data_IF_585207693509
#
_entry.id   IF_585207693509
#
_cell.length_a   1.000
_cell.length_b   1.000
_cell.length_c   1.000
_cell.angle_alpha   90.00
_cell.angle_beta   90.00
_cell.angle_gamma   90.00
#
_symmetry.space_group_name_H-M   'P 1'
#
loop_
_entity.id
_entity.type
_entity.pdbx_description
1 polymer ?
#
# COMPACT_ATOMS: atom_id res chain seq x y z
N UNK A 1 23.00 17.10 -13.62
CA UNK A 1 22.06 17.30 -12.44
C UNK A 1 22.22 16.08 -11.21
N UNK A 2 22.83 16.35 -10.47
CA UNK A 2 23.39 15.04 -9.64
C UNK A 2 21.52 14.18 -9.09
N UNK A 3 21.11 13.29 -9.99
CA UNK A 3 20.28 12.33 -9.71
C UNK A 3 20.06 11.51 -8.48
N UNK A 4 20.84 11.46 -7.92
CA UNK A 4 21.41 10.96 -6.33
C UNK A 4 21.19 11.66 -5.44
N UNK A 5 21.53 12.98 -5.34
CA UNK A 5 21.71 14.24 -4.47
C UNK A 5 19.52 14.44 -4.90
N UNK A 6 18.95 15.03 -5.92
CA UNK A 6 17.11 14.59 -6.09
C UNK A 6 16.66 13.37 -5.09
N UNK A 7 17.43 12.02 -5.56
CA UNK A 7 16.67 11.07 -4.89
C UNK A 7 16.37 11.26 -3.36
N UNK A 8 17.75 11.41 -2.92
CA UNK A 8 18.38 11.73 -1.47
C UNK A 8 17.18 12.26 -0.65
N UNK A 9 17.26 13.69 -1.19
CA UNK A 9 16.44 14.94 -0.47
C UNK A 9 14.94 14.27 -0.39
N UNK A 10 14.07 14.08 -1.88
CA UNK A 10 13.22 13.03 -1.71
C UNK A 10 12.48 12.06 -1.01
N UNK A 11 13.88 11.49 -0.54
CA UNK A 11 13.60 10.26 0.24
C UNK A 11 13.78 10.51 2.06
N UNK A 12 14.40 11.74 2.26
CA UNK A 12 14.33 12.37 3.35
C UNK A 12 12.84 13.02 3.38
N UNK A 13 12.34 13.70 2.54
CA UNK A 13 10.55 14.62 2.77
C UNK A 13 9.92 13.07 2.70
N UNK A 14 9.88 11.64 2.41
CA UNK A 14 8.95 10.95 2.77
C UNK A 14 9.00 10.20 3.90
N UNK A 15 10.38 10.08 4.24
CA UNK A 15 10.61 9.56 5.60
C UNK A 15 10.10 10.86 6.63
N UNK A 16 9.87 11.79 6.48
CA UNK A 16 9.33 12.55 7.23
C UNK A 16 7.88 12.17 7.66
N UNK A 17 7.57 12.44 6.14
CA UNK A 17 5.93 12.52 6.56
C UNK A 17 5.58 10.84 6.83
N UNK A 18 6.28 9.73 6.31
CA UNK A 18 5.60 8.07 6.96
C UNK A 18 5.97 8.74 8.56
N UNK A 19 6.92 9.24 9.25
CA UNK A 19 6.96 9.24 10.60
C UNK A 19 6.36 9.85 11.03
N UNK A 20 5.23 11.14 10.57
CA UNK A 20 4.52 11.78 11.21
C UNK A 20 2.88 11.08 11.11
N UNK A 21 2.54 9.93 9.51
CA UNK A 21 1.44 8.79 9.82
C UNK A 21 1.93 7.55 10.91
N UNK A 22 3.16 7.66 11.05
CA UNK A 22 3.03 6.51 11.89
C UNK A 22 2.47 6.99 13.48
N UNK A 23 2.89 7.96 13.63
CA UNK A 23 2.16 9.07 15.26
C UNK A 23 1.21 9.01 15.03
N UNK A 24 0.73 9.40 14.14
CA UNK A 24 -0.77 9.27 13.97
C UNK A 24 -1.93 7.85 14.00
N UNK A 25 -0.90 7.09 13.75
CA UNK A 25 -1.63 5.43 14.13
C UNK A 25 -1.40 5.22 15.26
N UNK A 26 -0.20 5.42 16.06
CA UNK A 26 -0.04 4.71 17.03
C UNK A 26 -0.61 5.06 18.46
N UNK A 27 -1.75 6.55 18.09
CA UNK A 27 -2.48 7.16 19.29
C UNK A 27 -3.67 5.91 19.29
N UNK A 28 -3.60 4.67 18.36
CA UNK A 28 -4.84 3.40 19.11
C UNK A 28 -5.03 2.72 17.92
N UNK A 29 -5.30 1.39 18.73
CA UNK A 29 -5.40 0.05 17.81
C UNK A 29 -6.45 0.26 16.75
N UNK A 30 -7.84 1.01 17.08
CA UNK A 30 -9.09 1.30 16.55
C UNK A 30 -9.05 2.99 16.14
N UNK A 31 -9.25 2.80 14.94
CA UNK A 31 -9.03 4.20 14.35
C UNK A 31 -10.79 4.66 13.99
N UNK A 32 -10.79 5.92 14.22
CA UNK A 32 -12.13 6.40 13.47
C UNK A 32 -12.31 6.86 11.94
N UNK A 33 -13.35 6.23 11.49
CA UNK A 33 -13.16 6.00 9.38
C UNK A 33 -12.96 7.43 9.48
N UNK A 34 -13.37 8.36 9.58
CA UNK A 34 -12.47 10.18 9.26
C UNK A 34 -11.25 10.16 9.49
N UNK A 35 -10.62 9.48 10.35
CA UNK A 35 -9.15 10.04 10.35
C UNK A 35 -8.39 8.82 9.56
N UNK A 36 -9.45 7.49 9.81
CA UNK A 36 -8.81 6.60 8.65
C UNK A 36 -8.81 7.20 7.18
N UNK A 37 -9.61 7.67 6.80
CA UNK A 37 -9.61 8.26 5.37
C UNK A 37 -8.77 9.29 4.88
N UNK A 38 -8.32 10.35 6.05
CA UNK A 38 -7.66 11.43 6.07
C UNK A 38 -6.17 10.65 6.09
N UNK A 39 -5.82 9.81 6.84
CA UNK A 39 -4.46 8.87 6.92
C UNK A 39 -4.07 8.54 5.41
N UNK A 40 -5.43 8.08 4.63
CA UNK A 40 -5.38 7.08 3.71
C UNK A 40 -4.94 8.21 2.20
N UNK A 41 -5.68 9.35 2.55
CA UNK A 41 -5.54 10.44 1.11
C UNK A 41 -4.11 11.06 0.90
N UNK A 42 -3.48 11.03 2.52
CA UNK A 42 -1.96 11.00 2.12
C UNK A 42 -0.81 9.73 2.13
N UNK A 43 -1.46 8.65 2.52
CA UNK A 43 -0.49 7.66 2.19
C UNK A 43 -0.45 7.20 0.85
N UNK A 44 -1.67 7.09 0.05
CA UNK A 44 -1.86 6.85 -1.23
C UNK A 44 -0.91 7.85 -2.42
N UNK A 45 -1.18 8.81 -2.32
CA UNK A 45 -0.26 10.05 -2.53
C UNK A 45 1.58 9.54 -2.49
N UNK A 46 1.89 9.41 -0.96
CA UNK A 46 2.73 9.02 -0.43
C UNK A 46 3.82 7.73 -1.08
N UNK A 47 2.77 6.65 -0.90
CA UNK A 47 2.91 5.65 -1.74
C UNK A 47 3.72 5.64 -3.39
N UNK A 48 2.70 6.28 -3.99
CA UNK A 48 2.77 6.70 -5.28
C UNK A 48 4.02 7.28 -5.70
N UNK A 49 4.45 8.80 -4.40
CA UNK A 49 5.70 9.05 -4.58
C UNK A 49 7.20 8.07 -4.27
N UNK A 50 7.14 7.09 -3.28
CA UNK A 50 8.42 6.03 -3.34
C UNK A 50 8.07 5.66 -4.26
N UNK A 51 7.06 4.86 -5.04
CA UNK A 51 7.62 4.01 -6.54
C UNK A 51 8.36 4.82 -7.66
N UNK A 52 7.49 5.91 -7.59
CA UNK A 52 8.54 6.87 -8.50
C UNK A 52 9.65 6.98 -8.23
N UNK A 53 10.26 7.59 -6.97
CA UNK A 53 11.59 7.32 -6.62
C UNK A 53 12.44 5.73 -6.49
N UNK A 54 12.12 4.74 -6.41
CA UNK A 54 11.97 3.37 -7.23
C UNK A 54 12.32 3.01 -8.38
N UNK A 55 11.61 3.73 -9.14
CA UNK A 55 11.69 3.75 -10.99
C UNK A 55 13.00 4.37 -11.13
N UNK A 56 12.98 5.70 -10.78
CA UNK A 56 14.38 6.48 -10.71
C UNK A 56 15.91 5.84 -10.76
N UNK A 57 15.82 5.56 -9.10
CA UNK A 57 16.53 4.55 -8.96
C UNK A 57 16.46 3.56 -9.43
N UNK A 58 16.13 2.84 -9.82
CA UNK A 58 15.90 1.65 -10.94
C UNK A 58 17.02 1.92 -12.34
N UNK A 59 16.46 2.94 -13.05
CA UNK A 59 16.85 3.58 -14.26
C UNK A 59 18.66 4.28 -14.17
N UNK A 60 18.32 4.65 -12.74
CA UNK A 60 20.02 5.45 -13.21
C UNK A 60 21.11 4.63 -12.16
N UNK A 61 20.63 3.31 -11.84
CA UNK A 61 21.54 2.27 -10.78
C UNK A 61 22.05 1.87 -12.02
N UNK A 62 23.39 2.27 -11.81
CA UNK A 62 24.65 1.17 -13.22
C UNK A 62 24.43 0.01 -12.88
N UNK A 63 23.81 -1.04 -13.74
CA UNK A 63 23.71 -2.04 -13.76
C UNK A 63 24.94 -2.82 -13.93
N UNK A 64 25.35 -3.02 -12.59
CA UNK A 64 26.41 -4.23 -12.81
C UNK A 64 25.34 -5.49 -13.20
N UNK A 65 25.78 -5.94 -14.09
CA UNK A 65 24.98 -7.20 -14.61
C UNK A 65 25.60 -8.62 -14.36
N UNK A 66 25.86 -8.91 -12.82
CA UNK A 66 26.18 -10.10 -12.93
C UNK A 66 25.22 -11.00 -13.18
N UNK A 67 25.19 -11.89 -14.31
CA UNK A 67 24.54 -12.84 -14.25
C UNK A 67 24.56 -13.98 -13.08
N UNK A 68 23.98 -13.69 -12.21
CA UNK A 68 23.66 -14.86 -11.44
C UNK A 68 23.43 -15.94 -11.70
N UNK A 69 24.13 -16.70 -12.89
CA UNK A 69 23.19 -18.39 -12.69
C UNK A 69 24.04 -19.15 -12.13
N UNK A 70 23.46 -18.49 -10.89
CA UNK A 70 23.53 -20.05 -9.66
C UNK A 70 23.14 -21.14 -9.62
N UNK A 71 24.09 -21.78 -10.06
CA UNK A 71 23.48 -23.75 -10.06
C UNK A 71 22.72 -23.81 -9.82
N UNK A 72 21.08 -24.68 -10.17
CA UNK A 72 20.41 -25.22 -9.53
C UNK A 72 21.07 -25.99 -8.17
N UNK A 73 20.82 -25.25 -7.51
CA UNK A 73 20.71 -25.91 -6.01
C UNK A 73 19.77 -27.10 -5.42
N UNK A 74 20.45 -28.13 -5.81
CA UNK A 74 19.97 -29.48 -5.59
C UNK A 74 19.27 -29.63 -3.83
N UNK A 75 18.96 -28.62 -3.06
CA UNK A 75 18.41 -28.58 -2.01
C UNK A 75 17.40 -27.44 -2.00
N UNK A 76 16.55 -27.42 -2.97
CA UNK A 76 15.32 -26.55 -2.62
C UNK A 76 14.52 -26.46 -1.09
N UNK A 77 14.96 -25.60 -0.77
CA UNK A 77 13.84 -25.16 0.46
C UNK A 77 12.47 -25.80 0.53
N UNK A 78 11.98 -26.39 1.10
CA UNK A 78 10.81 -27.17 1.71
C UNK A 78 9.75 -26.42 2.08
N UNK A 79 8.83 -26.06 0.41
CA UNK A 79 7.97 -24.85 0.36
C UNK A 79 6.76 -24.91 1.25
N UNK A 80 6.51 -26.05 1.76
CA UNK A 80 5.13 -26.33 2.55
C UNK A 80 5.49 -25.75 4.00
N UNK A 81 6.60 -26.12 4.24
CA UNK A 81 7.30 -25.30 6.09
C UNK A 81 7.20 -23.86 6.21
N UNK A 82 6.98 -22.80 4.70
CA UNK A 82 7.41 -21.49 5.19
C UNK A 82 5.80 -21.64 5.47
N UNK A 83 5.32 -21.48 7.24
CA UNK A 83 4.30 -21.00 7.91
C UNK A 83 4.12 -19.81 7.09
N UNK A 84 3.05 -19.82 6.27
CA UNK A 84 2.03 -18.88 6.47
C UNK A 84 1.84 -17.85 7.04
N UNK A 85 2.02 -17.89 8.63
CA UNK A 85 1.11 -17.20 10.32
C UNK A 85 1.97 -15.94 10.09
N UNK A 86 3.27 -15.90 9.34
CA UNK A 86 3.71 -14.16 9.16
C UNK A 86 3.66 -13.66 7.86
N UNK A 87 3.35 -13.51 7.41
CA UNK A 87 3.53 -12.73 5.98
C UNK A 87 3.47 -11.22 6.33
N UNK A 88 4.64 -11.01 6.28
CA UNK A 88 5.55 -9.56 6.27
C UNK A 88 5.03 -9.47 5.10
N UNK A 89 3.94 -8.10 5.56
CA UNK A 89 3.14 -7.22 4.24
C UNK A 89 5.06 -6.31 3.26
N UNK A 90 5.11 -6.57 2.46
CA UNK A 90 6.13 -5.68 1.45
C UNK A 90 5.86 -5.11 1.01
N UNK A 91 6.45 -4.00 0.68
CA UNK A 91 5.81 -2.69 -0.50
C UNK A 91 5.56 -3.05 -1.75
N UNK A 92 4.85 -2.89 -2.23
CA UNK A 92 4.05 -3.19 -3.73
C UNK A 92 4.76 -2.47 -4.46
N UNK A 93 5.48 -2.39 -4.99
CA UNK A 93 6.72 -2.08 -6.39
C UNK A 93 5.11 -1.44 -7.38
N UNK A 94 4.30 -2.07 -7.54
CA UNK A 94 3.20 -2.22 -8.73
C UNK A 94 1.81 -1.93 -7.90
N UNK A 95 0.90 -1.02 -8.20
CA UNK A 95 -0.34 -0.56 -7.81
C UNK A 95 -1.07 -1.50 -7.78
N UNK A 96 -1.98 -2.23 -7.21
CA UNK A 96 -2.65 -3.32 -6.97
C UNK A 96 -3.64 -2.69 -8.65
N UNK A 97 -4.13 -3.66 -9.17
CA UNK A 97 -5.25 -3.48 -10.45
C UNK A 97 -6.34 -2.85 -9.67
N UNK A 98 -6.79 -1.80 -9.94
CA UNK A 98 -8.31 -1.31 -9.44
C UNK A 98 -8.85 -1.94 -9.91
N UNK A 99 -9.37 -3.01 -8.85
CA UNK A 99 -10.77 -3.83 -9.20
C UNK A 99 -11.79 -3.52 -8.70
N UNK A 100 -13.01 -3.40 -10.08
CA UNK A 100 -14.36 -2.92 -10.16
C UNK A 100 -14.69 -4.12 -9.83
N UNK A 101 -14.48 -4.64 -8.39
CA UNK A 101 -15.43 -5.45 -7.83
C UNK A 101 -16.85 -4.56 -7.37
N UNK A 102 -17.21 -3.45 -7.64
CA UNK A 102 -18.21 -2.79 -7.48
C UNK A 102 -19.16 -3.05 -8.99
N UNK A 103 -18.56 -3.42 -9.98
CA UNK A 103 -19.31 -3.72 -11.28
C UNK A 103 -20.12 -5.21 -11.13
N UNK A 104 -18.88 -5.66 -10.21
CA UNK A 104 -19.77 -7.00 -10.22
C UNK A 104 -20.79 -6.89 -8.92
N UNK A 105 -21.98 -7.68 -9.20
CA UNK A 105 -23.36 -7.49 -8.66
C UNK A 105 -22.92 -8.46 -6.80
N UNK A 106 -21.42 -8.18 -6.62
CA UNK A 106 -21.76 -8.26 -5.10
C UNK A 106 -22.55 -7.71 -4.42
N UNK A 107 -23.48 -8.08 -3.65
CA UNK A 107 -24.35 -8.02 -2.35
C UNK A 107 -23.68 -7.09 -1.77
N UNK A 108 -24.11 -4.92 -2.19
CA UNK A 108 -23.45 -4.54 -0.89
C UNK A 108 -24.00 -4.14 0.38
N UNK A 109 -23.14 -4.97 1.35
CA UNK A 109 -23.37 -5.03 2.68
C UNK A 109 -24.63 -4.24 3.07
N UNK A 110 -25.85 -5.23 3.29
CA UNK A 110 -27.25 -4.99 3.04
C UNK A 110 -27.20 -3.81 4.23
N UNK A 111 -27.70 -2.54 3.90
CA UNK A 111 -28.26 -1.64 4.38
C UNK A 111 -28.77 -2.03 5.82
N UNK A 112 -29.25 -2.12 7.13
CA UNK A 112 -30.28 -2.64 7.70
C UNK A 112 -31.79 -1.90 7.43
N UNK A 113 -32.43 -2.84 6.52
CA UNK A 113 -33.81 -2.34 6.49
C UNK A 113 -34.12 -1.73 7.21
N UNK A 114 -34.14 -0.58 8.02
CA UNK A 114 -34.78 0.42 8.73
C UNK A 114 -35.33 1.52 7.97
N UNK A 115 -36.44 1.32 6.90
CA UNK A 115 -37.82 2.35 6.82
C UNK A 115 -36.99 3.20 5.54
N UNK A 116 -37.74 3.98 4.68
CA UNK A 116 -37.47 4.42 3.77
C UNK A 116 -37.24 6.00 4.23
N UNK A 117 -36.00 6.24 4.06
CA UNK A 117 -35.67 7.88 4.72
C UNK A 117 -36.47 9.05 3.76
N UNK A 118 -37.92 8.91 3.61
CA UNK A 118 -38.11 9.89 3.07
C UNK A 118 -39.21 10.80 3.59
N UNK A 119 -38.94 12.42 3.87
CA UNK A 119 -39.04 13.34 4.49
C UNK A 119 -40.00 14.15 3.55
N UNK A 120 -41.65 14.21 4.19
CA UNK A 120 -42.30 15.36 3.34
C UNK A 120 -42.64 16.90 3.54
N UNK A 121 -41.29 17.81 3.62
CA UNK A 121 -41.60 19.47 4.20
C UNK A 121 -43.01 19.76 4.31
N UNK A 122 -42.89 19.65 5.77
CA UNK A 122 -44.37 20.28 6.15
C UNK A 122 -45.16 18.68 6.50
N UNK A 123 -44.91 17.89 6.68
CA UNK A 123 -45.74 16.81 6.61
C UNK A 123 -44.88 15.63 7.48
N UNK A 124 -43.98 15.48 7.97
CA UNK A 124 -43.30 14.62 8.54
C UNK A 124 -42.24 14.90 9.14
N UNK A 125 -41.62 14.91 10.25
CA UNK A 125 -40.18 15.45 10.47
C UNK A 125 -39.24 14.41 9.79
N UNK A 126 -38.04 15.05 9.54
CA UNK A 126 -37.04 14.40 9.69
C UNK A 126 -36.21 13.43 10.61
N UNK A 127 -36.17 11.79 10.16
CA UNK A 127 -35.52 11.25 11.31
C UNK A 127 -33.93 11.09 11.26
N UNK A 128 -33.19 12.09 11.71
CA UNK A 128 -31.59 11.98 11.22
C UNK A 128 -31.25 10.81 11.93
N UNK A 129 -30.86 9.47 12.00
CA UNK A 129 -30.38 8.83 12.77
C UNK A 129 -28.60 9.00 12.72
N UNK A 130 -28.19 9.21 13.81
CA UNK A 130 -26.73 9.40 13.81
C UNK A 130 -25.84 7.97 13.55
N UNK A 131 -25.28 7.86 12.46
CA UNK A 131 -24.67 6.82 12.25
C UNK A 131 -23.51 6.56 13.14
N UNK A 132 -23.60 5.25 13.87
CA UNK A 132 -22.43 4.61 14.76
C UNK A 132 -21.19 5.42 14.10
N UNK A 133 -20.81 5.65 13.92
CA UNK A 133 -18.87 5.62 13.59
C UNK A 133 -18.15 4.27 13.70
N UNK A 134 -18.22 3.48 12.74
CA UNK A 134 -17.51 2.18 12.56
C UNK A 134 -16.07 2.79 12.97
N UNK A 135 -15.69 1.89 14.20
CA UNK A 135 -14.11 2.36 14.65
C UNK A 135 -13.65 0.66 13.65
N UNK A 136 -12.10 0.98 13.05
CA UNK A 136 -11.82 0.43 11.88
C UNK A 136 -10.60 -0.03 12.78
N UNK A 137 -10.31 -1.33 12.48
CA UNK A 137 -8.78 -1.64 12.76
C UNK A 137 -7.72 -1.16 11.88
N UNK A 138 -6.56 -0.36 12.75
CA UNK A 138 -5.65 -0.01 11.94
C UNK A 138 -4.28 -0.55 11.78
N UNK A 139 -4.42 -2.05 11.85
CA UNK A 139 -3.51 -2.97 11.55
C UNK A 139 -3.34 -2.80 10.23
N UNK A 140 -4.25 -3.12 9.73
CA UNK A 140 -3.65 -2.96 8.04
C UNK A 140 -2.88 -1.75 7.92
N UNK A 141 -2.90 -0.52 8.10
CA UNK A 141 -2.55 0.52 7.77
C UNK A 141 -1.27 0.45 8.60
N UNK A 142 -0.82 0.15 9.80
CA UNK A 142 0.51 0.13 10.22
C UNK A 142 1.19 -1.06 9.80
N UNK A 143 1.02 -1.91 9.24
CA UNK A 143 1.57 -3.05 8.32
C UNK A 143 2.14 -2.23 6.60
N UNK A 144 1.44 -1.17 6.01
CA UNK A 144 1.42 -0.26 4.86
C UNK A 144 2.59 0.22 5.23
N UNK A 145 2.32 1.00 6.35
CA UNK A 145 3.18 2.37 6.76
C UNK A 145 4.61 1.39 7.23
N UNK A 146 4.55 0.68 7.49
CA UNK A 146 5.98 -0.12 7.81
C UNK A 146 6.54 -1.04 6.83
N UNK A 147 5.92 -1.38 5.79
CA UNK A 147 6.33 -1.80 4.62
C UNK A 147 7.02 -0.66 3.45
N UNK A 148 6.15 0.02 3.84
CA UNK A 148 6.53 1.86 2.87
C UNK A 148 8.75 2.42 3.74
N UNK A 149 8.06 2.29 4.77
CA UNK A 149 9.16 2.54 5.54
C UNK A 149 10.92 1.85 5.39
N UNK A 150 10.34 0.62 5.34
CA UNK A 150 11.07 -0.24 4.74
C UNK A 150 11.39 -0.35 3.25
N UNK A 151 10.36 0.03 2.54
CA UNK A 151 11.31 0.56 1.35
C UNK A 151 12.47 1.59 1.16
N UNK A 152 11.83 2.76 1.74
CA UNK A 152 12.56 3.88 1.98
C UNK A 152 13.93 3.72 2.59
N UNK A 153 13.78 2.79 3.37
CA UNK A 153 15.26 2.70 3.87
C UNK A 153 16.25 1.60 3.04
N UNK A 154 15.78 1.33 2.66
CA UNK A 154 16.74 0.18 1.37
C UNK A 154 16.30 0.58 -0.03
N UNK A 155 16.52 2.04 -0.62
CA UNK A 155 15.43 1.90 -2.05
C UNK A 155 16.65 1.46 -3.15
N UNK A 156 18.03 1.24 -3.36
CA UNK A 156 18.69 0.39 -4.17
C UNK A 156 18.08 -0.97 -4.23
N UNK A 157 17.96 -1.79 -3.12
CA UNK A 157 17.48 -3.40 -2.68
C UNK A 157 15.57 -3.13 -3.54
N UNK A 158 14.99 -2.11 -3.36
CA UNK A 158 13.72 -2.33 -4.13
C UNK A 158 13.85 -2.12 -5.82
N UNK A 159 14.82 -1.21 -6.33
CA UNK A 159 15.04 -0.91 -7.49
C UNK A 159 15.87 -2.45 -8.28
N UNK A 160 16.78 -2.97 -7.94
CA UNK A 160 17.35 -4.41 -8.33
C UNK A 160 15.93 -5.19 -8.34
N UNK A 161 15.06 -4.98 -7.25
CA UNK A 161 13.73 -5.85 -6.90
C UNK A 161 12.62 -5.62 -8.21
N UNK A 162 12.67 -4.40 -8.81
CA UNK A 162 11.84 -3.75 -9.82
C UNK A 162 12.66 -4.23 -11.31
N UNK A 163 13.83 -4.31 -11.26
CA UNK A 163 14.54 -4.67 -12.12
C UNK A 163 14.59 -6.14 -13.00
N UNK A 164 14.49 -7.08 -12.06
CA UNK A 164 14.00 -8.38 -12.00
C UNK A 164 12.74 -8.49 -12.58
N UNK A 165 12.10 -7.51 -11.60
CA UNK A 165 10.39 -8.14 -12.39
C UNK A 165 9.92 -7.68 -13.85
N UNK A 166 10.86 -6.69 -13.95
CA UNK A 166 10.99 -6.17 -15.76
C UNK A 166 11.26 -7.25 -16.29
N UNK A 167 12.40 -7.42 -16.12
CA UNK A 167 13.00 -8.18 -16.97
C UNK A 167 12.36 -9.91 -17.56
N UNK A 168 11.67 -10.39 -16.25
CA UNK A 168 10.76 -11.57 -16.17
C UNK A 168 9.42 -11.33 -16.92
N UNK A 169 8.73 -10.42 -17.04
CA UNK A 169 8.05 -9.58 -18.09
C UNK A 169 8.17 -9.64 -19.74
N UNK A 170 9.48 -9.06 -19.57
CA UNK A 170 10.01 -8.99 -21.13
C UNK A 170 10.18 -10.28 -21.68
N UNK A 171 10.75 -10.91 -20.90
CA UNK A 171 11.13 -12.86 -21.34
C UNK A 171 9.89 -13.51 -21.20
N UNK A 172 8.15 -12.88 -21.03
CA UNK A 172 7.40 -13.76 -20.37
C UNK A 172 6.71 -14.15 -21.99
N UNK A 173 6.07 -14.80 -22.50
CA UNK A 173 5.37 -15.03 -23.76
C UNK A 173 4.09 -14.48 -23.92
N UNK A 174 3.77 -13.59 -24.81
CA UNK A 174 2.17 -13.23 -25.24
C UNK A 174 1.23 -13.78 -25.07
#
# INVERSE_FOLDING_TARGET
MDWQAAININRQALLQIVAALVALVQTGSMLPSVVRHQILRVLGPAESAARRLIVLAARFQKVANRPSASPVSQNLPDFAAFNRATKILRFKLFDPRKRFDWLDDQPANQMPKALPRISVIGVSDPVFVTPKQPRQDSAAITLRLQALQDALSDLPREAKRLNRQMQKRKTAPA
#
